data_IF_710585541559
#
_entry.id   IF_710585541559
#
_cell.length_a   1.000
_cell.length_b   1.000
_cell.length_c   1.000
_cell.angle_alpha   90.00
_cell.angle_beta   90.00
_cell.angle_gamma   90.00
#
_symmetry.space_group_name_H-M   'P 1'
#
loop_
_entity.id
_entity.type
_entity.pdbx_description
1 polymer ?
#
# COMPACT_ATOMS: atom_id res chain seq x y z
N UNK A 1 -9.21 -15.90 22.44
CA UNK A 1 -8.87 -16.00 23.98
C UNK A 1 -9.86 -15.52 24.99
N UNK A 2 -9.75 -13.94 24.64
CA UNK A 2 -11.06 -13.29 25.96
C UNK A 2 -12.78 -13.84 24.97
N UNK A 3 -12.73 -13.99 23.88
CA UNK A 3 -13.86 -14.86 23.14
C UNK A 3 -14.14 -16.07 23.80
N UNK A 4 -13.58 -16.99 24.32
CA UNK A 4 -13.59 -18.10 24.85
C UNK A 4 -12.86 -19.34 23.89
N UNK A 5 -12.28 -18.47 22.93
CA UNK A 5 -11.47 -19.70 21.67
C UNK A 5 -10.23 -19.75 22.79
N UNK A 6 -10.05 -21.61 22.74
CA UNK A 6 -8.60 -22.14 22.13
C UNK A 6 -7.76 -21.77 21.42
N UNK A 7 -6.59 -21.47 21.35
CA UNK A 7 -5.79 -20.39 20.37
C UNK A 7 -4.08 -21.03 20.05
N UNK A 8 -3.88 -21.76 19.12
CA UNK A 8 -2.63 -22.34 18.94
C UNK A 8 -1.83 -21.59 17.92
N UNK A 9 -0.61 -21.26 18.28
CA UNK A 9 0.29 -20.78 17.50
C UNK A 9 1.27 -21.77 16.74
N UNK A 10 0.77 -22.32 15.53
CA UNK A 10 1.03 -23.82 14.74
C UNK A 10 2.62 -22.98 14.57
N UNK A 11 3.00 -21.66 13.51
CA UNK A 11 4.17 -21.20 12.86
C UNK A 11 5.21 -21.43 13.70
N UNK A 12 5.00 -20.72 15.19
CA UNK A 12 6.22 -20.30 16.09
C UNK A 12 6.09 -21.74 16.51
N UNK A 13 5.50 -22.66 16.80
CA UNK A 13 6.00 -24.16 17.02
C UNK A 13 6.28 -25.10 16.20
N UNK A 14 6.74 -24.89 14.90
CA UNK A 14 7.09 -25.59 13.72
C UNK A 14 5.71 -26.67 12.82
N UNK A 15 4.80 -26.73 13.48
CA UNK A 15 4.06 -27.29 13.17
C UNK A 15 2.94 -27.50 12.14
N UNK A 16 2.93 -26.09 11.63
CA UNK A 16 1.79 -25.90 10.68
C UNK A 16 2.45 -24.67 9.64
N UNK A 17 2.00 -25.10 8.57
CA UNK A 17 2.01 -23.63 7.55
C UNK A 17 1.40 -22.49 7.84
N UNK A 18 0.49 -23.02 8.64
CA UNK A 18 -0.62 -21.43 8.82
C UNK A 18 -0.18 -20.76 10.37
N UNK A 19 -0.32 -19.29 10.47
CA UNK A 19 -0.01 -18.98 11.68
C UNK A 19 -0.55 -19.44 13.13
N UNK A 20 -2.18 -19.40 13.13
CA UNK A 20 -3.30 -20.11 14.25
C UNK A 20 -4.00 -21.03 13.99
N UNK A 21 -4.42 -21.51 14.97
CA UNK A 21 -5.31 -22.55 14.96
C UNK A 21 -6.16 -22.12 15.91
N UNK A 22 -7.46 -21.62 15.84
CA UNK A 22 -8.49 -21.24 17.10
C UNK A 22 -9.46 -22.61 16.95
N UNK A 23 -10.20 -22.81 18.31
CA UNK A 23 -11.31 -23.96 18.53
C UNK A 23 -12.06 -23.41 19.79
N UNK A 24 -13.43 -23.78 19.44
CA UNK A 24 -14.29 -23.57 20.54
C UNK A 24 -15.46 -24.62 20.15
N UNK A 25 -15.20 -25.63 21.60
CA UNK A 25 -16.32 -26.92 21.27
C UNK A 25 -15.85 -27.36 19.94
N UNK A 26 -16.48 -27.77 19.08
CA UNK A 26 -16.42 -29.09 17.73
C UNK A 26 -16.04 -27.72 16.84
N UNK A 27 -16.21 -26.40 16.93
CA UNK A 27 -15.82 -25.41 15.86
C UNK A 27 -14.02 -25.47 15.87
N UNK A 28 -13.30 -25.52 14.84
CA UNK A 28 -11.67 -25.56 14.61
C UNK A 28 -12.10 -24.44 12.82
N UNK A 29 -10.98 -23.43 13.40
CA UNK A 29 -10.41 -23.11 11.87
C UNK A 29 -8.56 -22.29 12.06
N UNK A 30 -9.11 -22.45 10.96
CA UNK A 30 -7.05 -21.22 10.71
C UNK A 30 -7.49 -20.33 10.42
N UNK A 31 -6.10 -19.61 10.34
CA UNK A 31 -6.19 -18.15 10.34
C UNK A 31 -4.56 -17.87 9.80
N UNK A 32 -4.14 -17.43 8.60
CA UNK A 32 -2.98 -16.87 7.95
C UNK A 32 -2.90 -15.35 8.02
N UNK A 33 -1.66 -14.73 9.13
CA UNK A 33 -1.41 -13.24 8.45
C UNK A 33 -0.44 -13.04 7.93
N UNK A 34 -0.48 -11.67 7.22
CA UNK A 34 -0.45 -11.60 6.14
C UNK A 34 0.01 -9.76 5.86
N UNK A 35 1.25 -9.52 6.62
CA UNK A 35 2.05 -7.78 6.65
C UNK A 35 2.52 -7.68 5.01
N UNK A 36 1.55 -6.12 4.96
CA UNK A 36 1.96 -5.89 3.86
C UNK A 36 2.47 -4.46 3.70
N UNK A 37 3.66 -4.28 3.27
CA UNK A 37 4.10 -3.03 3.67
C UNK A 37 4.02 -1.75 2.60
N UNK A 38 4.00 -0.71 3.29
CA UNK A 38 3.97 0.31 2.59
C UNK A 38 4.16 0.71 1.58
N UNK A 39 5.30 0.24 1.01
CA UNK A 39 6.06 -0.02 -0.28
C UNK A 39 5.72 -0.89 -0.87
N UNK A 40 4.97 -1.78 -1.14
CA UNK A 40 4.03 -2.60 -1.53
C UNK A 40 3.65 -2.36 -2.78
N UNK A 41 4.02 -2.78 -3.98
CA UNK A 41 3.61 -2.16 -5.66
C UNK A 41 4.34 -0.81 -5.83
N UNK A 42 4.89 0.09 -5.14
CA UNK A 42 5.33 1.16 -5.53
C UNK A 42 6.45 0.82 -6.77
N UNK A 43 6.64 2.35 -7.12
CA UNK A 43 7.79 1.97 -8.54
C UNK A 43 8.76 2.79 -8.34
N UNK A 44 8.64 3.27 -6.90
CA UNK A 44 9.83 3.95 -6.09
C UNK A 44 9.72 3.47 -4.92
N UNK A 45 10.20 2.42 -4.44
CA UNK A 45 10.21 1.94 -3.21
C UNK A 45 11.34 2.77 -2.67
N UNK A 46 10.97 3.35 -1.35
CA UNK A 46 11.31 4.37 -0.44
C UNK A 46 12.85 3.32 -0.03
N UNK A 47 13.42 2.34 0.20
CA UNK A 47 14.56 1.74 1.16
C UNK A 47 15.61 2.05 -0.83
N UNK A 48 14.90 1.91 -2.06
CA UNK A 48 15.68 1.53 -2.88
C UNK A 48 15.99 3.26 -3.66
N UNK A 49 15.25 4.23 -3.14
CA UNK A 49 15.55 5.93 -3.35
C UNK A 49 16.28 6.10 -2.25
N UNK A 50 16.47 6.23 -0.96
CA UNK A 50 17.43 6.29 0.29
C UNK A 50 18.84 5.87 -0.31
N UNK A 51 18.77 4.42 -0.75
CA UNK A 51 20.15 3.81 -1.52
C UNK A 51 20.49 4.82 -2.96
N UNK A 52 19.66 5.21 -3.24
CA UNK A 52 19.80 6.23 -4.48
C UNK A 52 20.54 7.32 -3.90
N UNK A 53 20.31 8.08 -3.21
CA UNK A 53 20.44 9.45 -2.63
C UNK A 53 21.73 9.11 -1.95
N UNK A 54 22.11 8.39 -1.07
CA UNK A 54 23.29 7.87 -0.68
C UNK A 54 24.47 7.72 -1.78
N UNK A 55 24.76 7.42 -2.74
CA UNK A 55 24.89 7.33 -4.30
C UNK A 55 24.97 8.62 -4.61
N UNK A 56 24.50 9.53 -4.71
CA UNK A 56 24.44 10.92 -5.26
C UNK A 56 25.35 11.84 -4.03
N UNK A 57 25.04 11.39 -2.91
CA UNK A 57 25.42 12.57 -1.98
C UNK A 57 26.41 13.49 -2.50
N UNK A 58 27.69 12.89 -2.91
CA UNK A 58 29.19 14.14 -3.21
C UNK A 58 28.68 14.98 -3.97
N UNK A 59 28.15 14.55 -4.79
CA UNK A 59 27.84 15.63 -6.24
C UNK A 59 26.38 16.41 -5.49
N UNK A 60 25.73 15.93 -4.50
CA UNK A 60 24.51 16.59 -3.60
C UNK A 60 25.63 18.20 -3.08
N UNK A 61 26.54 17.23 -2.17
CA UNK A 61 27.68 18.16 -1.43
C UNK A 61 28.21 19.11 -2.59
N UNK A 62 29.21 18.82 -3.42
CA UNK A 62 29.33 19.80 -4.41
C UNK A 62 28.58 20.91 -5.01
N UNK A 63 27.32 20.68 -4.88
CA UNK A 63 26.18 21.34 -5.41
C UNK A 63 26.22 22.25 -4.51
N UNK A 64 26.15 22.31 -3.12
CA UNK A 64 25.89 23.30 -2.03
C UNK A 64 26.86 24.52 -1.94
N UNK A 65 27.71 23.86 -2.32
CA UNK A 65 29.26 25.26 -2.65
C UNK A 65 28.98 26.07 -3.88
N UNK A 66 28.07 25.73 -4.62
CA UNK A 66 27.69 27.02 -5.46
C UNK A 66 26.90 28.11 -5.30
N UNK A 67 26.67 27.81 -3.98
CA UNK A 67 25.11 28.45 -3.41
C UNK A 67 24.07 29.27 -3.95
N UNK A 68 23.76 28.28 -4.85
CA UNK A 68 22.38 27.88 -5.37
C UNK A 68 21.36 26.85 -4.47
N UNK A 69 20.13 27.27 -4.82
CA UNK A 69 18.96 26.63 -4.50
C UNK A 69 18.25 26.15 -5.11
N UNK A 70 18.33 25.07 -5.47
CA UNK A 70 17.96 23.87 -6.74
C UNK A 70 16.78 22.96 -6.39
N UNK A 71 15.84 22.32 -7.05
CA UNK A 71 15.22 20.98 -7.38
C UNK A 71 15.91 20.19 -8.63
N UNK A 72 16.15 19.22 -8.16
CA UNK A 72 16.15 18.14 -9.01
C UNK A 72 15.16 17.32 -9.37
N UNK A 73 14.42 17.21 -10.30
CA UNK A 73 13.73 16.43 -10.75
C UNK A 73 13.98 15.66 -11.53
N UNK A 74 13.94 14.05 -11.23
CA UNK A 74 14.13 12.59 -11.80
C UNK A 74 12.66 11.60 -12.22
N UNK A 75 12.22 12.38 -13.31
CA UNK A 75 11.28 11.30 -13.72
C UNK A 75 12.02 9.85 -14.29
N UNK A 76 11.52 8.72 -13.84
CA UNK A 76 11.22 7.62 -14.44
C UNK A 76 10.46 7.20 -15.40
N UNK A 77 10.71 6.27 -16.79
CA UNK A 77 9.87 5.64 -17.34
C UNK A 77 8.65 4.60 -16.63
N UNK A 78 9.49 4.00 -15.71
CA UNK A 78 9.09 2.84 -14.60
C UNK A 78 9.57 2.75 -13.21
N UNK A 79 9.87 2.16 -12.58
CA UNK A 79 10.29 1.51 -11.39
C UNK A 79 12.02 2.06 -11.32
N UNK A 80 12.07 2.56 -10.18
CA UNK A 80 13.87 2.31 -10.09
C UNK A 80 14.09 1.22 -10.00
N UNK A 81 15.50 0.86 -10.33
CA UNK A 81 15.96 -0.63 -9.92
C UNK A 81 16.22 -1.13 -8.33
N UNK A 82 15.95 -2.02 -8.12
CA UNK A 82 16.62 -2.38 -6.48
C UNK A 82 17.97 -2.58 -6.55
N UNK A 83 19.12 -2.45 -7.58
CA UNK A 83 20.14 -3.60 -7.68
C UNK A 83 20.60 -1.93 -7.92
N UNK A 84 21.79 -1.71 -7.02
CA UNK A 84 23.21 -0.87 -7.56
C UNK A 84 23.55 -0.65 -8.79
N UNK A 85 23.90 -2.12 -9.53
CA UNK A 85 24.64 -1.87 -10.72
C UNK A 85 24.03 -1.45 -11.88
N UNK A 86 22.79 -1.63 -11.65
CA UNK A 86 21.54 -0.85 -12.71
C UNK A 86 20.62 0.93 -12.49
N UNK A 87 21.57 1.24 -11.43
CA UNK A 87 21.37 2.84 -11.10
C UNK A 87 22.09 3.35 -11.28
N UNK A 88 23.78 2.60 -11.79
CA UNK A 88 24.99 3.46 -12.12
C UNK A 88 24.63 4.36 -13.34
N UNK A 89 24.03 4.12 -14.63
CA UNK A 89 24.03 4.85 -15.30
C UNK A 89 23.29 6.33 -15.21
N UNK A 90 21.82 5.97 -14.36
CA UNK A 90 21.26 7.33 -13.62
C UNK A 90 22.30 7.82 -12.88
N UNK A 91 22.80 7.45 -11.89
CA UNK A 91 23.73 8.10 -10.71
C UNK A 91 24.54 8.64 -11.56
N UNK A 92 25.38 7.93 -12.78
CA UNK A 92 26.58 8.76 -13.20
C UNK A 92 25.76 10.30 -14.04
N UNK A 93 24.46 9.67 -14.55
CA UNK A 93 23.92 11.24 -15.26
C UNK A 93 24.02 12.29 -14.19
N UNK A 94 22.94 12.25 -13.13
CA UNK A 94 23.04 13.39 -11.86
C UNK A 94 24.26 13.82 -11.91
N UNK A 95 25.32 13.21 -11.93
CA UNK A 95 27.21 13.65 -11.12
C UNK A 95 27.37 14.47 -12.10
N UNK A 96 26.99 14.08 -13.56
CA UNK A 96 27.49 15.05 -14.83
C UNK A 96 26.52 16.39 -14.81
N UNK A 97 25.43 16.05 -14.67
CA UNK A 97 24.07 17.43 -14.68
C UNK A 97 24.79 18.40 -13.65
N UNK A 98 25.21 17.77 -12.14
CA UNK A 98 25.81 18.54 -10.87
C UNK A 98 27.05 19.38 -11.36
N UNK A 99 27.30 18.58 -12.15
CA UNK A 99 29.20 19.19 -12.44
C UNK A 99 29.06 20.29 -13.55
N UNK A 100 28.30 19.96 -14.22
CA UNK A 100 28.12 20.93 -15.66
C UNK A 100 26.44 21.93 -15.06
N UNK A 101 27.24 22.68 -14.42
CA UNK A 101 26.50 24.02 -13.93
C UNK A 101 25.70 24.93 -15.11
N UNK A 102 25.60 24.51 -16.31
CA UNK A 102 25.11 25.16 -17.35
C UNK A 102 24.17 24.08 -17.76
N UNK A 103 24.33 22.77 -17.57
CA UNK A 103 23.18 22.24 -18.63
C UNK A 103 21.71 22.41 -17.17
N UNK A 104 20.37 22.23 -17.88
CA UNK A 104 19.57 21.89 -17.29
C UNK A 104 19.02 20.43 -16.95
N UNK A 105 19.13 19.81 -18.01
CA UNK A 105 18.09 18.61 -18.31
C UNK A 105 19.42 17.68 -18.85
N UNK A 106 19.02 16.67 -18.51
CA UNK A 106 19.70 15.24 -18.61
C UNK A 106 18.95 14.25 -19.08
N UNK A 107 19.07 13.51 -19.90
CA UNK A 107 18.64 11.95 -20.61
C UNK A 107 19.09 10.92 -20.58
N UNK A 108 18.65 10.38 -20.15
CA UNK A 108 19.04 8.52 -20.11
C UNK A 108 17.75 7.39 -20.56
N UNK A 109 18.83 6.33 -20.92
CA UNK A 109 17.35 4.99 -21.08
C UNK A 109 16.82 4.94 -19.72
N UNK A 110 15.30 4.77 -19.79
CA UNK A 110 14.36 5.32 -18.68
C UNK A 110 14.58 6.16 -17.61
N UNK A 111 14.92 7.32 -17.96
CA UNK A 111 14.89 8.46 -17.45
C UNK A 111 15.44 9.50 -17.86
N UNK A 112 14.54 10.66 -17.16
CA UNK A 112 15.05 11.87 -17.22
C UNK A 112 15.09 13.09 -16.11
N UNK A 113 15.86 13.76 -16.10
CA UNK A 113 16.41 14.87 -14.84
C UNK A 113 16.33 16.32 -15.78
N UNK A 114 15.93 16.96 -14.86
CA UNK A 114 15.73 18.46 -14.70
C UNK A 114 16.16 18.88 -13.71
N UNK A 115 17.03 20.15 -13.74
CA UNK A 115 17.29 21.11 -12.38
C UNK A 115 16.74 22.38 -13.11
N UNK A 116 15.72 22.43 -11.61
CA UNK A 116 15.22 24.01 -11.75
C UNK A 116 15.85 24.85 -10.62
N UNK A 117 15.67 26.34 -10.79
CA UNK A 117 15.60 27.25 -9.77
C UNK A 117 14.69 26.72 -8.87
N UNK A 118 14.75 26.26 -7.00
CA UNK A 118 14.28 26.46 -5.80
C UNK A 118 13.06 27.49 -6.24
N UNK A 119 13.27 28.78 -6.24
CA UNK A 119 12.11 29.77 -6.34
C UNK A 119 11.46 29.61 -7.57
N UNK A 120 11.30 28.79 -8.99
CA UNK A 120 10.77 28.87 -9.62
C UNK A 120 9.26 27.66 -9.57
N UNK A 121 9.53 26.85 -8.72
CA UNK A 121 9.10 25.62 -8.28
C UNK A 121 8.49 25.90 -7.12
N UNK A 122 8.61 26.60 -6.16
CA UNK A 122 8.23 26.97 -4.33
C UNK A 122 8.05 28.64 -3.71
N UNK A 123 8.23 29.44 -5.07
CA UNK A 123 8.28 30.77 -4.70
C UNK A 123 9.65 30.56 -3.68
N UNK A 124 9.79 32.27 -3.16
CA UNK A 124 10.77 32.67 -2.61
C UNK A 124 11.03 32.44 -0.72
N UNK A 125 9.62 31.75 -0.52
CA UNK A 125 9.18 31.18 1.11
C UNK A 125 9.92 29.91 0.79
N UNK A 126 11.00 29.82 2.05
CA UNK A 126 11.16 28.64 2.78
C UNK A 126 10.28 27.66 3.55
N UNK A 127 9.53 26.80 3.12
CA UNK A 127 8.96 25.49 3.42
C UNK A 127 9.54 24.95 4.82
N UNK A 128 9.24 25.01 5.56
CA UNK A 128 9.78 24.58 7.04
C UNK A 128 8.94 23.66 7.77
N UNK A 129 7.69 23.36 6.83
CA UNK A 129 6.90 21.46 7.48
C UNK A 129 7.00 20.50 5.98
N UNK A 130 7.39 19.19 6.45
CA UNK A 130 7.47 18.52 6.07
C UNK A 130 6.29 18.09 4.71
N UNK A 131 5.04 18.09 5.89
CA UNK A 131 3.71 17.84 4.83
C UNK A 131 3.29 18.95 4.33
N UNK A 132 4.25 20.47 3.97
CA UNK A 132 4.14 21.50 3.16
C UNK A 132 4.98 21.06 2.01
N UNK A 133 6.32 20.22 2.55
CA UNK A 133 7.13 20.45 1.15
C UNK A 133 6.58 19.01 0.21
N UNK A 134 5.52 18.04 1.12
CA UNK A 134 5.05 16.88 -0.14
C UNK A 134 3.75 17.90 -0.86
N UNK A 135 3.23 18.49 -0.12
CA UNK A 135 2.16 18.89 -1.07
C UNK A 135 2.73 19.95 -1.89
N UNK A 136 3.58 20.73 -1.49
CA UNK A 136 3.90 21.84 -2.88
C UNK A 136 4.63 20.85 -3.77
N UNK A 137 5.14 19.96 -3.67
CA UNK A 137 5.94 19.03 -4.49
C UNK A 137 5.24 18.39 -5.28
N UNK A 138 3.97 18.04 -4.70
CA UNK A 138 2.55 17.03 -5.26
C UNK A 138 1.71 18.11 -6.31
N UNK A 139 2.01 19.09 -5.95
CA UNK A 139 1.25 20.42 -6.99
C UNK A 139 2.28 20.76 -8.32
N UNK A 140 3.50 20.75 -8.15
CA UNK A 140 4.43 20.88 -9.02
C UNK A 140 4.88 20.01 -10.07
N UNK A 141 4.79 19.02 -9.46
CA UNK A 141 5.32 17.29 -9.86
C UNK A 141 4.24 16.55 -10.24
N UNK A 142 3.05 16.43 -9.72
CA UNK A 142 2.56 15.86 -9.60
C UNK A 142 2.50 14.81 -8.40
N UNK A 143 1.41 13.58 -7.75
CA UNK A 143 1.26 12.80 -7.00
C UNK A 143 2.59 11.87 -6.69
N UNK A 144 2.59 10.77 -5.51
CA UNK A 144 3.34 10.18 -5.78
C UNK A 144 5.02 10.32 -5.69
N UNK A 145 5.36 11.70 -5.51
CA UNK A 145 6.48 11.91 -5.55
C UNK A 145 7.51 11.37 -4.34
N UNK A 146 8.66 10.98 -4.48
CA UNK A 146 9.70 10.64 -3.42
C UNK A 146 10.34 12.22 -3.31
N UNK A 147 11.01 12.74 -2.24
CA UNK A 147 11.08 13.31 -2.00
C UNK A 147 12.62 13.50 -0.99
N UNK A 148 13.78 14.23 -1.04
CA UNK A 148 14.93 14.03 0.19
C UNK A 148 15.97 15.06 -0.63
N UNK A 149 16.86 15.75 0.61
CA UNK A 149 17.65 16.44 -0.11
C UNK A 149 18.23 17.57 1.40
N UNK A 150 19.04 18.80 1.06
CA UNK A 150 19.13 19.38 2.02
C UNK A 150 19.04 20.99 1.28
N UNK A 151 18.68 21.71 2.05
CA UNK A 151 17.99 22.71 1.46
C UNK A 151 18.77 24.14 2.59
N UNK A 152 19.88 25.28 2.56
CA UNK A 152 19.91 25.66 3.54
C UNK A 152 19.52 27.04 2.74
N UNK A 153 19.86 28.41 3.82
CA UNK A 153 19.70 29.88 3.10
C UNK A 153 20.84 29.94 1.80
N UNK A 154 21.62 29.42 2.18
CA UNK A 154 23.37 30.06 1.40
C UNK A 154 23.10 29.09 0.48
N UNK A 155 22.08 28.10 0.01
CA UNK A 155 22.81 26.85 -0.89
C UNK A 155 21.90 25.14 -0.80
N UNK A 156 21.57 24.75 -1.47
CA UNK A 156 21.49 23.44 -1.35
C UNK A 156 20.70 22.69 -2.90
N UNK A 157 19.94 21.32 -2.94
CA UNK A 157 19.23 20.64 -3.66
C UNK A 157 18.20 20.11 -2.95
N UNK A 158 16.84 19.92 -3.65
CA UNK A 158 15.70 19.34 -3.12
C UNK A 158 16.17 17.99 -4.04
N UNK A 159 16.12 16.66 -3.82
CA UNK A 159 15.67 15.40 -4.82
C UNK A 159 14.33 15.61 -5.03
N UNK A 160 13.90 15.63 -6.15
CA UNK A 160 12.26 15.04 -6.16
C UNK A 160 12.50 13.99 -7.32
N UNK A 161 11.97 12.60 -6.99
CA UNK A 161 11.83 11.75 -7.81
C UNK A 161 9.98 11.33 -8.52
N UNK A 162 9.61 10.93 -9.29
CA UNK A 162 8.86 9.75 -9.65
C UNK A 162 8.75 8.94 -11.21
N UNK A 163 7.79 8.83 -10.82
CA UNK A 163 7.77 7.81 -12.01
C UNK A 163 6.19 8.09 -12.79
N UNK A 164 6.64 7.86 -14.40
CA UNK A 164 5.48 7.89 -14.94
C UNK A 164 4.07 6.76 -14.88
N UNK A 165 5.15 5.51 -14.50
CA UNK A 165 3.77 4.42 -14.31
C UNK A 165 2.99 4.83 -13.11
N UNK A 166 1.76 4.84 -12.35
CA UNK A 166 1.19 4.44 -11.59
C UNK A 166 1.55 3.71 -10.23
N UNK A 167 1.45 3.82 -8.78
CA UNK A 167 2.12 2.68 -7.76
C UNK A 167 0.73 2.02 -7.60
N UNK A 168 1.34 0.25 -7.95
CA UNK A 168 -0.37 -0.70 -7.54
C UNK A 168 -0.33 -1.56 -6.69
N UNK A 169 -0.86 -1.56 -5.25
CA UNK A 169 -0.64 -2.44 -4.58
C UNK A 169 -1.27 -3.60 -4.89
N UNK A 170 -2.22 -3.58 -5.90
CA UNK A 170 -3.14 -4.66 -6.31
C UNK A 170 -2.52 -5.98 -6.40
N UNK A 171 -1.56 -6.36 -7.18
CA UNK A 171 -0.69 -7.62 -7.51
C UNK A 171 -0.08 -7.92 -6.27
N UNK A 172 0.78 -7.46 -5.31
CA UNK A 172 1.29 -7.78 -4.38
C UNK A 172 -0.23 -8.67 -3.49
N UNK A 173 -0.73 -7.47 -2.69
CA UNK A 173 -2.00 -8.09 -2.19
C UNK A 173 -2.58 -9.15 -2.35
N UNK A 174 -2.90 -9.53 -3.32
CA UNK A 174 -3.46 -10.48 -4.24
C UNK A 174 -2.58 -11.83 -4.15
N UNK A 175 -1.41 -11.92 -4.34
CA UNK A 175 0.11 -12.62 -3.90
C UNK A 175 0.25 -13.16 -2.91
N UNK A 176 0.19 -12.18 -2.03
CA UNK A 176 0.25 -12.52 -0.80
C UNK A 176 -0.91 -13.41 0.19
N UNK A 177 -2.53 -12.75 -0.64
CA UNK A 177 -3.77 -14.04 -0.23
C UNK A 177 -3.62 -15.62 -0.62
N UNK A 178 -3.34 -15.46 -2.15
CA UNK A 178 -3.16 -16.45 -2.87
C UNK A 178 -2.19 -17.30 -1.99
N UNK A 179 -0.92 -16.60 -1.07
CA UNK A 179 0.34 -17.89 -0.97
C UNK A 179 -0.34 -17.96 0.33
N UNK A 180 -0.96 -17.36 1.09
CA UNK A 180 -1.96 -17.67 2.51
C UNK A 180 -3.08 -18.77 2.43
N UNK A 181 -3.75 -18.52 0.87
CA UNK A 181 -4.51 -19.87 0.62
C UNK A 181 -4.01 -20.64 0.41
N UNK A 182 -2.59 -21.23 0.39
CA UNK A 182 -2.17 -22.63 -0.14
C UNK A 182 -1.55 -22.90 1.29
N UNK A 183 -1.61 -22.55 2.35
CA UNK A 183 -0.77 -22.83 3.30
C UNK A 183 -1.91 -23.08 4.65
N UNK A 184 -2.93 -23.03 3.93
CA UNK A 184 -3.88 -23.83 4.90
C UNK A 184 -4.13 -25.31 4.59
N UNK A 185 -4.94 -26.29 5.43
CA UNK A 185 -5.09 -27.37 5.06
C UNK A 185 -6.02 -27.96 4.59
N UNK A 186 -7.25 -26.65 3.83
CA UNK A 186 -8.03 -27.10 3.21
C UNK A 186 -9.35 -27.76 3.61
N UNK A 187 -9.36 -27.91 4.87
CA UNK A 187 -10.54 -29.45 5.62
C UNK A 187 -10.74 -28.99 6.57
N UNK A 188 -10.77 -27.20 6.78
CA UNK A 188 -11.86 -26.70 7.82
C UNK A 188 -11.82 -25.32 7.25
N UNK A 189 -13.06 -24.58 8.15
CA UNK A 189 -12.73 -22.95 7.74
C UNK A 189 -11.32 -21.98 8.03
N UNK A 190 -11.41 -21.02 6.65
CA UNK A 190 -9.96 -20.65 6.65
C UNK A 190 -9.77 -19.35 6.90
N UNK A 191 -9.30 -18.34 7.04
CA UNK A 191 -9.33 -16.75 7.54
C UNK A 191 -8.01 -16.23 6.82
N UNK A 192 -8.06 -15.22 6.27
CA UNK A 192 -6.70 -14.36 6.00
C UNK A 192 -7.07 -13.17 6.86
N UNK A 193 -5.82 -12.59 7.11
CA UNK A 193 -5.89 -11.53 7.91
C UNK A 193 -4.82 -10.85 7.18
N UNK A 194 -5.22 -9.55 6.78
CA UNK A 194 -3.87 -8.76 6.24
C UNK A 194 -3.55 -7.49 7.04
N UNK A 195 -2.51 -6.95 7.69
CA UNK A 195 -2.45 -5.62 7.68
C UNK A 195 -1.69 -4.96 6.77
N UNK A 196 -2.35 -4.01 6.12
CA UNK A 196 -1.40 -2.94 5.41
C UNK A 196 -1.02 -1.89 6.18
N UNK A 197 0.53 -1.16 5.76
CA UNK A 197 1.17 -0.12 6.30
C UNK A 197 1.51 0.86 6.11
N UNK A 198 0.73 0.93 4.58
CA UNK A 198 0.23 1.93 3.54
C UNK A 198 -0.77 2.55 4.14
N UNK A 199 -1.96 2.46 5.09
CA UNK A 199 -3.33 3.11 5.35
C UNK A 199 -3.25 3.09 6.32
N UNK A 200 -3.97 4.30 7.38
CA UNK A 200 -4.80 4.54 8.34
C UNK A 200 -5.43 3.78 9.14
N UNK A 201 -5.91 4.19 10.36
CA UNK A 201 -7.65 3.39 10.73
C UNK A 201 -8.60 4.18 9.70
N UNK A 202 -8.55 5.56 9.91
CA UNK A 202 -9.50 5.89 8.97
C UNK A 202 -9.24 5.87 7.47
N UNK A 203 -8.78 5.06 6.96
CA UNK A 203 -8.42 4.88 5.32
C UNK A 203 -9.24 3.19 5.18
N UNK A 204 -9.58 2.72 6.23
CA UNK A 204 -10.59 1.36 6.07
C UNK A 204 -11.93 1.71 5.86
N UNK A 205 -12.35 3.05 5.95
CA UNK A 205 -13.61 3.28 5.59
C UNK A 205 -13.46 3.71 4.38
N UNK A 206 -12.86 4.03 3.27
CA UNK A 206 -12.92 4.72 2.28
C UNK A 206 -13.52 3.72 1.20
N UNK A 207 -14.12 4.15 0.48
CA UNK A 207 -15.17 3.66 -0.95
C UNK A 207 -13.57 2.22 -1.78
N UNK A 208 -13.03 3.55 -2.00
CA UNK A 208 -11.93 2.56 -2.83
C UNK A 208 -10.92 1.45 -2.39
N UNK A 209 -10.75 1.66 -0.96
CA UNK A 209 -10.03 0.50 -0.52
C UNK A 209 -10.95 -0.60 -0.13
N UNK A 210 -11.45 -0.04 0.41
CA UNK A 210 -12.88 -1.70 0.49
C UNK A 210 -13.27 -2.41 -1.10
N UNK A 211 -13.57 -1.82 -1.88
CA UNK A 211 -13.73 -1.94 -3.18
C UNK A 211 -12.52 -3.02 -3.60
N UNK A 212 -11.54 -2.15 -3.96
CA UNK A 212 -10.34 -3.02 -4.34
C UNK A 212 -10.23 -4.60 -3.70
N UNK A 213 -10.32 -3.93 -2.15
CA UNK A 213 -9.94 -5.29 -1.58
C UNK A 213 -11.17 -6.29 -1.84
N UNK A 214 -12.49 -5.97 -2.28
CA UNK A 214 -13.55 -6.69 -2.72
C UNK A 214 -13.30 -7.33 -3.68
N UNK A 215 -12.55 -6.69 -4.60
CA UNK A 215 -12.73 -7.40 -6.15
C UNK A 215 -11.63 -8.89 -6.42
N UNK A 216 -10.16 -8.09 -4.78
CA UNK A 216 -8.99 -9.10 -5.11
C UNK A 216 -9.68 -10.68 -4.14
N UNK A 217 -10.24 -10.08 -3.23
CA UNK A 217 -10.86 -11.19 -2.71
C UNK A 217 -12.31 -12.13 -3.38
N UNK A 218 -12.54 -11.65 -4.16
CA UNK A 218 -14.24 -12.25 -4.70
C UNK A 218 -12.86 -13.33 -5.99
N UNK A 219 -11.73 -12.28 -6.70
CA UNK A 219 -10.93 -13.12 -7.41
C UNK A 219 -10.07 -14.32 -6.45
N UNK A 220 -9.78 -14.25 -5.57
CA UNK A 220 -9.13 -15.13 -4.52
C UNK A 220 -10.12 -16.40 -4.66
N UNK A 221 -11.41 -16.20 -3.97
CA UNK A 221 -12.95 -17.31 -4.19
C UNK A 221 -12.97 -18.16 -4.93
N UNK A 222 -13.01 -17.47 -6.01
CA UNK A 222 -13.80 -18.26 -7.23
C UNK A 222 -12.54 -17.93 -8.55
N UNK A 223 -11.90 -17.50 -8.86
CA UNK A 223 -10.97 -16.99 -9.95
C UNK A 223 -10.01 -18.24 -9.46
N UNK A 224 -9.08 -18.60 -8.43
CA UNK A 224 -7.97 -18.74 -7.75
C UNK A 224 -8.72 -20.25 -6.89
N UNK A 225 -9.93 -20.52 -6.92
CA UNK A 225 -10.26 -21.25 -6.22
C UNK A 225 -10.27 -21.97 -4.77
N UNK A 226 -9.76 -20.62 -3.88
CA UNK A 226 -9.79 -20.95 -2.36
C UNK A 226 -10.97 -20.75 -1.86
N UNK A 227 -11.84 -22.19 -1.91
CA UNK A 227 -13.29 -22.08 -1.31
C UNK A 227 -12.82 -22.19 -0.02
N UNK A 228 -12.29 -22.88 0.69
CA UNK A 228 -11.97 -22.84 1.37
C UNK A 228 -11.67 -21.80 2.39
N UNK A 229 -11.41 -20.59 1.92
CA UNK A 229 -11.08 -19.60 2.66
C UNK A 229 -12.31 -18.74 2.77
N UNK A 230 -13.04 -18.66 3.73
CA UNK A 230 -14.02 -18.01 4.23
C UNK A 230 -14.45 -16.52 4.39
N UNK A 231 -13.53 -16.02 4.64
CA UNK A 231 -12.99 -14.62 4.49
C UNK A 231 -11.60 -13.69 4.52
N UNK A 232 -11.50 -13.08 4.29
CA UNK A 232 -10.14 -12.16 4.05
C UNK A 232 -10.44 -10.55 5.30
N UNK A 233 -9.98 -10.60 6.11
CA UNK A 233 -9.77 -9.24 7.10
C UNK A 233 -8.91 -8.00 6.66
N UNK A 234 -9.00 -7.10 6.35
CA UNK A 234 -7.95 -6.01 6.63
C UNK A 234 -7.93 -5.30 7.74
N UNK A 235 -7.02 -5.01 7.96
CA UNK A 235 -6.31 -3.65 8.94
C UNK A 235 -5.44 -2.81 8.52
N UNK A 236 -5.61 -1.94 9.15
CA UNK A 236 -4.23 -0.61 9.15
C UNK A 236 -3.06 -1.01 9.90
N UNK A 237 -1.76 -1.41 9.73
CA UNK A 237 -0.74 -0.97 10.83
C UNK A 237 -0.84 -0.28 11.55
N UNK A 238 -0.74 -0.74 13.15
CA UNK A 238 -0.89 0.41 14.43
C UNK A 238 -2.24 0.82 14.81
N UNK A 239 -3.30 0.16 13.94
CA UNK A 239 -4.76 0.83 14.04
C UNK A 239 -4.99 -0.22 15.92
N UNK A 240 -4.39 0.60 16.50
CA UNK A 240 -5.24 0.25 18.05
C UNK A 240 -6.10 0.64 18.76
N UNK A 241 -7.35 0.54 18.98
CA UNK A 241 -8.63 1.42 19.49
C UNK A 241 -8.42 0.38 20.63
N UNK A 242 -8.51 1.08 21.87
CA UNK A 242 -9.24 0.67 23.07
C UNK A 242 -10.99 1.35 23.16
N UNK A 243 -11.80 0.58 23.64
CA UNK A 243 -12.97 0.85 23.16
C UNK A 243 -13.91 -0.21 24.12
N UNK A 244 -15.30 0.27 24.97
CA UNK A 244 -15.32 -0.51 26.41
C UNK A 244 -15.15 -1.86 27.02
N UNK A 245 -13.56 -1.01 27.47
CA UNK A 245 -12.53 -1.69 28.08
C UNK A 245 -12.06 -2.99 27.80
N UNK A 246 -12.00 -2.93 26.40
CA UNK A 246 -11.07 -4.24 25.17
C UNK A 246 -10.46 -3.04 24.26
N UNK A 247 -8.99 -3.80 24.18
CA UNK A 247 -8.13 -3.19 23.08
C UNK A 247 -8.35 -4.10 21.78
N UNK A 248 -8.85 -3.73 20.46
CA UNK A 248 -8.72 -4.24 19.36
C UNK A 248 -8.26 -3.73 18.38
N UNK A 249 -8.18 -4.34 17.10
CA UNK A 249 -7.21 -3.85 16.04
C UNK A 249 -8.94 -3.63 14.97
N UNK A 250 -9.23 -2.50 14.24
CA UNK A 250 -10.47 -2.51 13.75
C UNK A 250 -9.95 -2.54 12.41
N UNK A 251 -10.99 -3.74 11.85
CA UNK A 251 -11.05 -3.76 10.53
C UNK A 251 -12.23 -3.74 9.63
N UNK A 252 -12.34 -4.73 8.32
CA UNK A 252 -13.56 -4.55 7.54
C UNK A 252 -13.40 -6.05 7.08
N UNK A 253 -14.42 -6.52 6.81
CA UNK A 253 -14.39 -8.17 6.28
C UNK A 253 -14.94 -8.38 4.75
N UNK A 254 -14.10 -9.19 4.14
CA UNK A 254 -14.82 -9.70 3.09
C UNK A 254 -15.14 -10.90 2.96
N UNK A 255 -16.64 -11.29 3.30
CA UNK A 255 -16.75 -12.69 3.11
C UNK A 255 -16.72 -13.21 2.10
N UNK A 256 -16.14 -14.73 2.04
CA UNK A 256 -16.68 -15.49 0.77
C UNK A 256 -18.26 -15.78 0.29
N UNK A 257 -18.55 -14.99 -0.88
CA UNK A 257 -20.19 -15.61 -0.87
C UNK A 257 -20.85 -17.39 -1.18
N UNK A 258 -19.32 -18.00 -1.23
CA UNK A 258 -19.75 -19.28 -1.46
C UNK A 258 -18.58 -20.28 -1.26
N UNK A 259 -18.37 -20.12 0.28
CA UNK A 259 -17.48 -21.12 1.46
C UNK A 259 -17.22 -22.83 1.57
N UNK A 260 -16.72 -23.53 0.66
CA UNK A 260 -16.72 -24.79 1.02
C UNK A 260 -17.37 -25.51 2.80
N UNK A 261 -16.80 -24.36 3.65
CA UNK A 261 -17.31 -24.50 5.02
C UNK A 261 -18.01 -23.70 5.33
N UNK A 262 -19.14 -24.25 5.75
CA UNK A 262 -20.37 -23.54 6.56
C UNK A 262 -20.14 -22.93 7.65
N UNK A 263 -20.26 -21.61 8.16
CA UNK A 263 -19.95 -21.12 9.37
C UNK A 263 -21.74 -20.61 10.29
N UNK A 264 -21.53 -21.24 11.31
CA UNK A 264 -23.10 -20.93 11.97
C UNK A 264 -22.68 -19.42 12.87
N UNK A 265 -23.45 -18.69 12.90
CA UNK A 265 -23.70 -17.59 13.33
C UNK A 265 -23.27 -17.52 14.99
N UNK A 266 -23.69 -18.65 15.23
CA UNK A 266 -23.30 -18.97 16.92
C UNK A 266 -21.68 -19.16 16.71
N UNK A 267 -21.04 -20.07 15.93
CA UNK A 267 -19.82 -20.52 15.74
C UNK A 267 -18.79 -19.69 15.77
N UNK A 268 -19.11 -18.50 15.26
CA UNK A 268 -18.40 -17.25 14.80
C UNK A 268 -19.03 -15.93 15.61
N UNK A 269 -19.89 -15.85 16.65
CA UNK A 269 -20.43 -14.80 16.82
C UNK A 269 -19.74 -13.49 17.53
N UNK A 270 -18.28 -13.96 18.25
CA UNK A 270 -17.58 -12.63 17.94
C UNK A 270 -17.00 -12.04 16.73
N UNK A 271 -16.70 -12.81 16.21
CA UNK A 271 -16.05 -12.61 15.04
C UNK A 271 -17.01 -11.76 14.11
N UNK A 272 -18.52 -11.74 13.89
CA UNK A 272 -19.96 -11.55 13.53
C UNK A 272 -20.06 -9.84 13.95
N UNK A 273 -19.59 -9.44 15.22
CA UNK A 273 -19.48 -8.30 15.85
C UNK A 273 -18.76 -6.72 14.97
N UNK A 274 -20.49 -6.07 14.35
CA UNK A 274 -20.05 -5.17 13.37
C UNK A 274 -20.49 -3.82 14.29
N UNK A 275 -19.06 -3.05 14.04
CA UNK A 275 -20.08 -1.73 14.43
C UNK A 275 -20.09 -0.85 12.90
N UNK A 276 -21.35 -0.04 13.09
CA UNK A 276 -21.62 0.90 12.25
C UNK A 276 -20.52 2.08 11.91
N UNK A 277 -20.33 2.67 10.68
CA UNK A 277 -19.14 3.49 10.18
C UNK A 277 -19.25 4.91 11.25
N UNK A 278 -20.35 5.11 11.51
CA UNK A 278 -20.42 6.37 12.42
C UNK A 278 -19.41 5.57 13.92
N UNK A 279 -20.10 4.84 14.23
CA UNK A 279 -19.10 4.19 15.59
C UNK A 279 -17.65 3.90 15.33
N UNK A 280 -17.66 3.58 14.61
CA UNK A 280 -15.96 3.23 13.70
C UNK A 280 -15.50 4.69 13.72
N UNK A 281 -15.63 5.66 13.27
CA UNK A 281 -15.27 6.81 12.73
C UNK A 281 -14.99 7.91 14.16
N UNK A 282 -15.91 7.57 15.12
CA UNK A 282 -16.15 7.83 16.51
C UNK A 282 -15.10 7.32 17.35
N UNK A 283 -14.70 6.03 17.20
CA UNK A 283 -13.51 4.94 18.21
C UNK A 283 -12.21 5.48 17.42
N UNK A 284 -11.75 5.60 16.24
CA UNK A 284 -10.87 5.96 15.58
C UNK A 284 -10.45 7.34 15.65
N UNK A 285 -11.25 8.32 16.05
CA UNK A 285 -11.05 9.82 15.98
C UNK A 285 -11.20 10.44 14.98
N UNK A 286 -12.28 9.79 14.06
CA UNK A 286 -12.12 9.99 12.30
C UNK A 286 -13.48 11.19 11.92
N UNK A 287 -13.29 11.59 11.03
CA UNK A 287 -14.05 11.96 10.39
C UNK A 287 -15.38 10.67 9.65
N UNK A 288 -16.39 11.25 9.62
CA UNK A 288 -16.94 9.85 9.06
C UNK A 288 -16.26 10.09 7.29
N UNK A 289 -16.33 8.75 6.62
CA UNK A 289 -15.83 8.94 5.79
C UNK A 289 -16.17 9.63 4.39
N UNK A 290 -15.48 10.16 3.14
CA UNK A 290 -15.79 11.25 2.49
C UNK A 290 -16.88 10.59 1.71
N UNK A 291 -18.06 11.24 0.68
CA UNK A 291 -18.64 10.99 -0.25
C UNK A 291 -18.13 9.47 -1.07
N UNK A 292 -18.95 8.85 -1.72
CA UNK A 292 -18.11 7.60 -2.30
C UNK A 292 -17.92 8.36 -3.86
N UNK A 293 -16.56 8.56 -3.78
CA UNK A 293 -15.88 9.16 -4.88
C UNK A 293 -15.86 7.66 -6.10
N UNK A 294 -15.97 6.81 -5.32
CA UNK A 294 -15.30 5.30 -6.09
C UNK A 294 -16.64 5.14 -7.16
N UNK A 295 -17.16 5.83 -8.25
CA UNK A 295 -17.73 5.18 -9.33
C UNK A 295 -16.92 4.59 -10.47
N UNK A 296 -17.30 3.43 -10.74
CA UNK A 296 -16.67 2.93 -11.93
C UNK A 296 -18.23 2.15 -11.89
N UNK A 297 -19.07 2.18 -13.17
CA UNK A 297 -20.31 1.16 -13.28
C UNK A 297 -19.36 -0.31 -13.67
N UNK A 298 -19.82 -1.33 -12.87
CA UNK A 298 -19.27 -2.25 -13.19
C UNK A 298 -21.03 -2.81 -14.09
N UNK A 299 -20.70 -2.82 -15.72
CA UNK A 299 -21.78 -3.54 -16.30
C UNK A 299 -21.48 -4.88 -15.82
N UNK A 300 -22.07 -5.82 -14.68
CA UNK A 300 -22.41 -6.95 -14.57
C UNK A 300 -23.65 -6.67 -15.64
N UNK A 301 -22.88 -7.89 -16.98
CA UNK A 301 -23.99 -8.19 -18.21
C UNK A 301 -25.43 -8.55 -17.92
N UNK A 302 -26.04 -7.96 -17.41
CA UNK A 302 -27.69 -8.62 -17.46
C UNK A 302 -27.62 -9.56 -19.12
N UNK A 303 -27.62 -10.74 -18.82
CA UNK A 303 -27.60 -11.71 -19.57
C UNK A 303 -28.54 -11.64 -20.96
N UNK A 304 -27.23 -11.39 -22.16
CA UNK A 304 -27.50 -11.29 -23.55
C UNK A 304 -28.31 -12.97 -23.35
N UNK A 305 -29.17 -12.80 -24.02
CA UNK A 305 -29.96 -14.25 -24.33
C UNK A 305 -29.56 -14.29 -25.41
N UNK A 306 -28.77 -15.33 -25.55
CA UNK A 306 -28.01 -16.11 -26.85
C UNK A 306 -29.33 -16.45 -27.80
N UNK A 307 -29.34 -15.50 -29.29
CA UNK A 307 -30.04 -15.74 -30.22
C UNK A 307 -30.29 -17.22 -30.56
N UNK A 308 -31.84 -17.89 -30.08
CA UNK A 308 -32.44 -18.67 -30.70
C UNK A 308 -32.46 -18.96 -32.07
N UNK A 309 -31.14 -19.86 -32.69
CA UNK A 309 -31.39 -19.77 -34.01
C UNK A 309 -32.30 -20.60 -34.65
N UNK A 310 -33.46 -20.01 -35.22
CA UNK A 310 -34.40 -21.13 -35.52
C UNK A 310 -34.37 -20.47 -37.15
N UNK A 311 -33.97 -21.40 -37.71
CA UNK A 311 -34.26 -22.15 -38.66
C UNK A 311 -33.26 -23.06 -39.43
#
# INVERSE_FOLDING_TARGET
MDAGYEVEFGDMAGTSQYDLLFSRGAFVGEVECKSLSADAGRQIHRKDFYRFMESIATALAAQAEQRRQEVLLITLAARLPSNTNEQKPLVKAVDSLMHDGTRRIGLGDGFRLELHPYAECFGTAQLMDQKAYYRACGKAFGQNTHVAGNLTEDGGCLVVMRSNREDDPSKPKLEAMRKAAVQFTGERPAFIAIQEHGIEPADLMLPHIRRKTGILSYALFGHYGATHVNAVYITGFGAVVARDGQIGTPAFAVPNPEPKFDISPADAAPFLVSISDADYAAAVGAPLPATNISNISLDLGADEELPTDTA
#
